data_IF_548972387281
#
_entry.id   IF_548972387281
#
_cell.length_a   1.000
_cell.length_b   1.000
_cell.length_c   1.000
_cell.angle_alpha   90.00
_cell.angle_beta   90.00
_cell.angle_gamma   90.00
#
_symmetry.space_group_name_H-M   'P 1'
#
loop_
_entity.id
_entity.type
_entity.pdbx_description
1 polymer ?
#
# COMPACT_ATOMS: atom_id res chain seq x y z
N UNK A 1 11.62 -16.48 3.73
CA UNK A 1 10.22 -15.46 3.63
C UNK A 1 9.82 -15.23 4.79
N UNK A 2 9.00 -13.64 5.22
CA UNK A 2 8.20 -13.63 6.74
C UNK A 2 7.80 -13.34 6.19
N UNK A 3 6.38 -13.75 7.23
CA UNK A 3 5.25 -14.25 7.08
C UNK A 3 4.88 -12.79 7.91
N UNK A 4 4.09 -11.82 7.75
CA UNK A 4 3.72 -10.47 8.32
C UNK A 4 2.78 -11.59 9.26
N UNK A 5 2.06 -10.79 10.74
CA UNK A 5 1.70 -10.83 11.54
C UNK A 5 0.49 -10.44 11.33
N UNK A 6 -0.91 -11.21 12.24
CA UNK A 6 -1.91 -10.62 11.80
C UNK A 6 -2.53 -9.12 12.36
N UNK A 7 -2.04 -8.87 13.36
CA UNK A 7 -1.95 -7.32 13.41
C UNK A 7 -1.87 -6.44 12.56
N UNK A 8 -1.00 -6.87 11.49
CA UNK A 8 -0.89 -5.70 10.29
C UNK A 8 -1.60 -5.59 9.53
N UNK A 9 -2.92 -6.55 9.88
CA UNK A 9 -3.82 -6.55 9.04
C UNK A 9 -5.14 -5.74 9.44
N UNK A 10 -6.15 -5.25 8.63
CA UNK A 10 -7.41 -4.69 9.34
C UNK A 10 -8.25 -5.63 9.14
N UNK A 11 -9.33 -5.81 10.30
CA UNK A 11 -9.73 -6.71 10.67
C UNK A 11 -9.60 -7.96 10.64
N UNK A 12 -8.46 -8.84 11.04
CA UNK A 12 -8.51 -10.12 10.96
C UNK A 12 -7.80 -10.28 12.48
N UNK A 13 -8.23 -10.11 13.02
CA UNK A 13 -8.01 -10.36 14.24
C UNK A 13 -8.31 -11.31 15.28
N UNK A 14 -9.52 -11.81 14.62
CA UNK A 14 -10.78 -12.92 15.42
C UNK A 14 -10.95 -13.80 13.34
N UNK A 15 -10.57 -13.68 12.55
CA UNK A 15 -10.43 -13.80 11.25
C UNK A 15 -9.58 -14.96 10.98
N UNK A 16 -10.04 -15.77 9.69
CA UNK A 16 -9.04 -16.90 9.17
C UNK A 16 -9.34 -16.46 7.71
N UNK A 17 -8.58 -15.31 7.00
CA UNK A 17 -9.19 -14.87 5.44
C UNK A 17 -8.65 -16.11 4.57
N UNK A 18 -9.15 -16.92 3.98
CA UNK A 18 -9.18 -17.84 2.83
C UNK A 18 -9.20 -17.48 2.04
N UNK A 19 -9.76 -16.17 1.32
CA UNK A 19 -10.37 -15.38 0.22
C UNK A 19 -9.49 -15.11 -0.93
N UNK A 20 -7.74 -14.76 -0.47
CA UNK A 20 -6.93 -13.36 -0.63
C UNK A 20 -6.73 -13.96 -2.26
N UNK A 21 -6.77 -14.76 -3.13
CA UNK A 21 -7.14 -14.81 -4.57
C UNK A 21 -7.99 -14.51 -4.95
N UNK A 22 -8.99 -13.34 -4.53
CA UNK A 22 -9.86 -12.32 -5.04
C UNK A 22 -9.44 -11.14 -4.81
N UNK A 23 -9.23 -11.12 -3.08
CA UNK A 23 -8.98 -9.91 -2.38
C UNK A 23 -7.97 -10.10 -1.64
N UNK A 24 -6.73 -9.12 -1.10
CA UNK A 24 -6.01 -9.34 -0.28
C UNK A 24 -6.62 -8.23 0.70
N UNK A 25 -6.22 -9.05 1.91
CA UNK A 25 -6.55 -8.13 3.08
C UNK A 25 -6.20 -7.29 3.22
N UNK A 26 -6.57 -5.70 3.49
CA UNK A 26 -5.75 -4.27 3.66
C UNK A 26 -4.44 -4.37 4.76
N UNK A 27 -3.85 -3.86 4.89
CA UNK A 27 -2.81 -3.68 5.65
C UNK A 27 -2.45 -2.34 5.80
N UNK A 28 -2.49 -2.18 7.66
CA UNK A 28 -2.78 -0.70 8.18
C UNK A 28 -1.71 -0.20 7.32
N UNK A 29 -0.51 -0.45 7.04
CA UNK A 29 0.36 0.67 6.58
C UNK A 29 -0.23 1.13 4.84
N UNK A 30 -1.08 0.80 4.32
CA UNK A 30 -2.12 1.15 3.23
C UNK A 30 -3.05 2.33 3.62
N UNK A 31 -3.33 2.64 5.02
CA UNK A 31 -4.23 3.85 5.85
C UNK A 31 -3.36 4.80 5.36
N UNK A 32 -1.97 4.77 6.07
CA UNK A 32 -0.80 5.80 5.54
C UNK A 32 -0.24 5.69 4.25
N UNK A 33 -0.75 5.22 3.49
CA UNK A 33 -0.33 5.30 1.88
C UNK A 33 -1.69 6.51 1.34
N UNK A 34 -2.62 5.69 1.55
CA UNK A 34 -3.98 6.94 1.05
C UNK A 34 -4.31 8.34 1.84
N UNK A 35 -3.88 8.53 3.06
CA UNK A 35 -3.60 9.28 3.70
C UNK A 35 -2.95 10.25 2.87
N UNK A 36 -1.45 9.73 2.49
CA UNK A 36 -0.68 10.79 1.68
C UNK A 36 -1.10 11.13 0.45
N UNK A 37 -1.63 10.24 0.15
CA UNK A 37 -2.23 10.36 -1.40
C UNK A 37 -3.08 11.48 -1.61
N UNK A 38 -3.99 11.71 -0.48
CA UNK A 38 -5.08 12.57 -0.04
C UNK A 38 -4.36 13.87 0.07
N UNK A 39 -3.21 13.60 0.84
CA UNK A 39 -2.48 15.20 1.28
C UNK A 39 -2.08 15.69 -0.22
N UNK A 40 -1.06 14.72 -0.78
CA UNK A 40 -0.58 15.24 -1.85
C UNK A 40 -1.58 15.52 -2.89
N UNK A 41 -2.58 15.25 -3.17
CA UNK A 41 -3.35 15.44 -4.62
C UNK A 41 -3.98 16.92 -3.93
N UNK A 42 -4.63 16.98 -2.65
CA UNK A 42 -4.49 18.37 -2.42
C UNK A 42 -3.83 19.66 -2.21
N UNK A 43 -2.41 19.44 -2.85
CA UNK A 43 -1.29 20.11 -2.57
C UNK A 43 -0.91 20.57 -3.83
N UNK A 44 -2.10 20.61 -5.03
CA UNK A 44 -1.76 21.21 -6.45
C UNK A 44 -0.45 21.00 -6.83
N UNK A 45 0.64 21.82 -7.44
CA UNK A 45 1.39 21.03 -8.57
C UNK A 45 2.61 20.42 -7.49
N UNK A 46 2.88 21.02 -6.43
CA UNK A 46 3.67 20.22 -5.64
C UNK A 46 3.61 19.32 -5.04
N UNK A 47 2.26 18.72 -4.43
CA UNK A 47 1.45 18.08 -4.30
C UNK A 47 1.72 16.79 -5.19
N UNK A 48 1.43 17.04 -6.46
CA UNK A 48 1.61 16.60 -7.75
C UNK A 48 3.25 15.89 -8.25
N UNK A 49 3.56 16.82 -7.82
CA UNK A 49 5.51 16.05 -7.90
C UNK A 49 5.37 14.88 -7.32
N UNK A 50 5.33 15.08 -6.22
CA UNK A 50 5.51 14.22 -4.67
C UNK A 50 4.48 13.21 -5.57
N UNK A 51 3.02 12.78 -5.74
CA UNK A 51 3.22 11.59 -6.60
C UNK A 51 3.74 11.14 -7.55
N UNK A 52 4.26 11.70 -8.28
CA UNK A 52 5.16 10.84 -9.25
C UNK A 52 6.33 10.31 -8.94
N UNK A 53 7.35 11.53 -7.88
CA UNK A 53 7.89 10.55 -7.27
C UNK A 53 7.68 8.98 -6.39
N UNK A 54 6.70 9.17 -5.76
CA UNK A 54 6.15 7.81 -5.38
C UNK A 54 5.64 6.51 -6.34
N UNK A 55 5.02 7.34 -7.60
CA UNK A 55 4.86 6.37 -8.59
C UNK A 55 6.38 5.58 -9.27
N UNK A 56 7.11 6.75 -9.20
CA UNK A 56 8.85 6.00 -10.37
C UNK A 56 9.01 4.92 -9.07
N UNK A 57 9.07 5.29 -7.71
CA UNK A 57 9.43 4.29 -6.58
C UNK A 57 8.63 3.09 -6.89
N UNK A 58 7.37 3.08 -6.94
CA UNK A 58 6.69 1.86 -6.85
C UNK A 58 6.99 0.86 -8.05
N UNK A 59 6.57 1.86 -9.12
CA UNK A 59 7.48 0.96 -10.65
C UNK A 59 8.52 0.50 -10.73
N UNK A 60 9.91 1.13 -10.32
CA UNK A 60 11.18 0.65 -9.59
C UNK A 60 10.93 -0.63 -9.36
N UNK A 61 10.10 -0.47 -7.62
CA UNK A 61 10.45 -1.74 -6.77
C UNK A 61 9.41 -3.50 -7.78
N UNK A 62 8.32 -2.78 -8.63
CA UNK A 62 8.17 -4.19 -9.05
C UNK A 62 9.09 -4.56 -10.01
N UNK A 63 9.09 -3.97 -11.06
CA UNK A 63 10.09 -4.06 -12.27
C UNK A 63 11.46 -4.85 -11.73
N UNK A 64 12.16 -4.72 -10.47
CA UNK A 64 13.01 -5.42 -9.58
C UNK A 64 12.39 -6.69 -9.09
N UNK A 65 10.97 -6.68 -8.69
CA UNK A 65 10.37 -8.68 -8.43
C UNK A 65 10.37 -9.10 -9.53
N UNK A 66 10.67 -9.10 -11.03
CA UNK A 66 10.16 -9.71 -12.34
C UNK A 66 11.46 -9.58 -12.58
N UNK A 67 12.47 -8.99 -12.41
CA UNK A 67 13.92 -9.22 -13.23
C UNK A 67 13.97 -8.59 -14.20
#
# INVERSE_FOLDING_TARGET
>A
MSLLDKSEFVGLERVTHLATGGEAPWLRSHDQAAARMGAFKSGGMGGREQLFAVYDRAKSRVARMLG
#
